data_IF_884818177624
#
_entry.id   IF_884818177624
#
_cell.length_a   1.000
_cell.length_b   1.000
_cell.length_c   1.000
_cell.angle_alpha   90.00
_cell.angle_beta   90.00
_cell.angle_gamma   90.00
#
_symmetry.space_group_name_H-M   'P 1'
#
loop_
_entity.id
_entity.type
_entity.pdbx_description
1 polymer ?
#
# COMPACT_ATOMS: atom_id res chain seq x y z
N UNK A 1 -43.05 -20.43 5.41
CA UNK A 1 -43.51 -19.38 5.88
C UNK A 1 -42.48 -18.87 7.59
N UNK A 2 -42.41 -20.03 8.07
CA UNK A 2 -41.15 -19.63 9.38
C UNK A 2 -39.90 -18.76 9.12
N UNK A 3 -39.16 -19.00 7.18
CA UNK A 3 -37.79 -18.49 7.05
C UNK A 3 -37.98 -17.08 6.67
N UNK A 4 -39.55 -16.68 6.14
CA UNK A 4 -40.02 -15.36 5.69
C UNK A 4 -40.29 -14.34 6.69
N UNK A 5 -41.01 -14.95 7.67
CA UNK A 5 -41.22 -14.08 9.28
C UNK A 5 -39.69 -14.09 10.09
N UNK A 6 -38.72 -15.13 9.83
CA UNK A 6 -37.55 -14.87 10.41
C UNK A 6 -36.73 -13.67 9.50
N UNK A 7 -36.89 -13.47 8.53
CA UNK A 7 -36.01 -12.97 7.61
C UNK A 7 -36.74 -11.24 7.75
N UNK A 8 -37.97 -10.99 7.50
CA UNK A 8 -38.79 -9.79 8.36
C UNK A 8 -38.51 -8.85 9.78
N UNK A 9 -38.62 -10.19 10.59
CA UNK A 9 -38.02 -9.66 12.02
C UNK A 9 -36.35 -9.20 12.03
N UNK A 10 -35.67 -10.09 10.81
CA UNK A 10 -34.04 -9.22 11.15
C UNK A 10 -34.40 -8.18 10.75
N UNK A 11 -34.92 -7.97 9.39
CA UNK A 11 -35.07 -6.45 8.74
C UNK A 11 -35.49 -5.69 9.73
N UNK A 12 -36.66 -5.84 10.22
CA UNK A 12 -37.61 -4.94 11.06
C UNK A 12 -36.51 -4.47 12.34
N UNK A 13 -35.89 -5.36 12.97
CA UNK A 13 -34.47 -5.32 14.04
C UNK A 13 -33.54 -4.41 13.73
N UNK A 14 -33.03 -4.87 12.26
CA UNK A 14 -32.07 -3.51 11.49
C UNK A 14 -32.76 -2.16 11.29
N UNK A 15 -33.70 -1.94 11.05
CA UNK A 15 -34.59 -0.79 10.77
C UNK A 15 -34.78 0.11 12.12
N UNK A 16 -34.96 -1.30 13.54
CA UNK A 16 -35.46 -0.56 14.93
C UNK A 16 -33.67 0.11 15.35
N UNK A 17 -32.74 -0.74 15.40
CA UNK A 17 -31.71 -0.45 15.83
C UNK A 17 -31.15 0.89 14.95
N UNK A 18 -31.56 1.46 14.02
CA UNK A 18 -31.47 3.19 13.47
C UNK A 18 -31.53 4.26 14.14
N UNK A 19 -33.38 3.98 14.83
CA UNK A 19 -33.62 4.95 15.27
C UNK A 19 -33.98 5.64 16.61
N UNK A 20 -32.00 4.99 17.41
CA UNK A 20 -31.83 5.39 18.64
C UNK A 20 -31.01 6.69 18.58
N UNK A 21 -31.21 6.98 17.57
CA UNK A 21 -30.00 8.75 17.62
C UNK A 21 -30.99 9.52 18.39
N UNK A 22 -31.08 9.56 19.55
CA UNK A 22 -31.97 10.40 20.32
C UNK A 22 -31.44 11.93 19.52
N UNK A 23 -32.52 12.54 18.94
CA UNK A 23 -31.98 14.24 18.15
C UNK A 23 -32.00 14.95 19.47
N UNK A 24 -30.49 15.24 20.23
CA UNK A 24 -30.13 16.47 21.22
C UNK A 24 -29.78 17.30 20.08
N UNK A 25 -30.69 18.38 20.43
CA UNK A 25 -30.19 19.52 19.92
C UNK A 25 -28.13 19.68 20.39
N UNK A 26 -27.36 19.94 18.83
CA UNK A 26 -25.99 20.08 19.29
C UNK A 26 -25.65 21.29 19.96
N UNK A 27 -26.46 22.35 19.64
CA UNK A 27 -26.34 23.34 20.02
C UNK A 27 -25.99 23.73 21.60
N UNK A 28 -27.40 22.79 22.39
CA UNK A 28 -27.41 22.62 23.72
C UNK A 28 -26.39 21.93 24.54
N UNK A 29 -26.06 21.23 23.48
CA UNK A 29 -25.13 20.20 24.50
C UNK A 29 -23.49 20.77 24.80
N UNK A 30 -23.32 20.59 26.26
CA UNK A 30 -21.98 20.82 26.80
C UNK A 30 -20.51 19.73 26.26
N UNK A 31 -19.85 20.18 25.26
CA UNK A 31 -18.43 19.34 24.97
C UNK A 31 -17.49 19.53 26.09
N UNK A 32 -17.64 18.69 27.25
CA UNK A 32 -16.40 18.74 27.84
C UNK A 32 -16.13 20.17 28.48
N UNK A 33 -16.94 21.07 28.81
CA UNK A 33 -16.22 22.64 28.77
C UNK A 33 -16.55 23.74 28.04
N UNK A 34 -16.85 23.02 26.49
CA UNK A 34 -16.88 23.69 25.49
C UNK A 34 -18.26 23.73 24.64
N UNK A 35 -18.79 24.95 24.48
CA UNK A 35 -19.86 25.14 23.78
C UNK A 35 -19.66 24.76 22.09
N UNK A 36 -20.94 24.74 21.39
CA UNK A 36 -21.26 24.24 19.85
C UNK A 36 -20.54 25.89 18.92
N UNK A 37 -20.84 26.54 19.85
CA UNK A 37 -20.78 28.22 19.26
C UNK A 37 -18.95 28.19 19.79
N UNK A 38 -18.39 27.96 21.14
CA UNK A 38 -16.80 27.98 21.57
C UNK A 38 -16.26 26.95 20.15
N UNK A 39 -16.55 25.97 19.90
CA UNK A 39 -15.88 25.45 18.60
C UNK A 39 -16.06 25.66 17.13
N UNK A 40 -17.37 26.29 17.01
CA UNK A 40 -17.92 26.77 15.50
C UNK A 40 -16.82 27.81 15.88
N UNK A 41 -16.46 28.71 16.68
CA UNK A 41 -16.05 30.43 16.61
C UNK A 41 -14.24 30.12 16.40
N UNK A 42 -13.49 28.68 16.87
CA UNK A 42 -12.44 28.36 17.14
C UNK A 42 -12.45 28.27 15.43
N UNK A 43 -12.86 27.06 14.90
CA UNK A 43 -12.96 27.00 13.59
C UNK A 43 -12.99 28.05 12.67
N UNK A 44 -13.52 28.77 12.77
CA UNK A 44 -14.04 30.34 11.72
C UNK A 44 -12.65 30.82 12.12
N UNK A 45 -12.03 31.29 13.47
CA UNK A 45 -11.20 32.47 13.44
C UNK A 45 -10.12 31.42 12.73
N UNK A 46 -9.92 30.50 12.83
CA UNK A 46 -8.43 29.27 12.07
C UNK A 46 -8.67 30.00 10.33
N UNK A 47 -9.86 29.63 10.02
CA UNK A 47 -9.40 29.84 8.56
C UNK A 47 -9.95 31.80 8.53
N UNK A 48 -10.40 32.14 9.13
CA UNK A 48 -9.72 34.09 8.98
C UNK A 48 -8.70 34.47 9.03
N UNK A 49 -7.77 33.49 10.03
CA UNK A 49 -6.18 33.66 10.25
C UNK A 49 -5.25 33.43 9.14
N UNK A 50 -5.66 31.98 8.63
CA UNK A 50 -5.33 31.29 7.12
C UNK A 50 -5.29 32.79 5.92
N UNK A 51 -6.56 33.02 5.91
CA UNK A 51 -7.03 33.63 5.00
C UNK A 51 -6.14 34.71 4.87
N UNK A 52 -6.10 35.66 5.93
CA UNK A 52 -5.48 36.80 6.37
C UNK A 52 -3.36 36.71 6.35
N UNK A 53 -3.15 35.60 6.44
CA UNK A 53 -1.79 35.31 6.81
C UNK A 53 -0.67 35.41 5.31
N UNK A 54 0.02 36.59 5.86
CA UNK A 54 1.11 36.70 4.91
C UNK A 54 1.87 35.73 4.52
N UNK A 55 2.74 35.37 3.70
CA UNK A 55 3.90 34.63 2.94
C UNK A 55 4.83 34.57 4.10
N UNK A 56 5.11 35.78 4.32
CA UNK A 56 6.77 35.66 5.27
C UNK A 56 5.77 35.41 6.96
N UNK A 57 5.06 35.08 7.36
CA UNK A 57 4.08 34.82 8.56
C UNK A 57 4.37 33.14 8.02
N UNK A 58 3.54 32.67 7.10
CA UNK A 58 3.45 31.52 6.74
C UNK A 58 4.92 30.51 7.00
N UNK A 59 6.01 31.24 6.61
CA UNK A 59 7.32 30.74 6.64
C UNK A 59 7.97 30.54 7.33
N UNK A 60 7.55 31.61 8.64
CA UNK A 60 7.90 31.41 9.81
C UNK A 60 6.98 30.19 10.92
N UNK A 61 6.22 30.05 10.51
CA UNK A 61 4.73 28.98 11.25
C UNK A 61 5.75 27.88 10.32
N UNK A 62 5.88 27.72 9.44
CA UNK A 62 6.21 26.45 8.43
C UNK A 62 7.51 25.82 9.64
N UNK A 63 8.47 26.69 9.79
CA UNK A 63 10.11 26.44 10.58
C UNK A 63 9.89 26.27 11.96
N UNK A 64 8.73 27.21 12.55
CA UNK A 64 9.06 27.12 14.24
C UNK A 64 7.91 27.06 14.92
N UNK A 65 6.77 25.81 14.50
CA UNK A 65 5.71 25.89 15.24
C UNK A 65 5.70 24.56 15.18
N UNK A 66 4.77 23.77 15.64
CA UNK A 66 4.17 22.69 16.26
C UNK A 66 3.95 21.68 14.62
N UNK A 67 4.44 20.36 14.35
CA UNK A 67 3.64 19.62 13.08
C UNK A 67 2.48 19.87 12.64
N UNK A 68 1.49 19.88 13.48
CA UNK A 68 0.02 20.32 13.20
C UNK A 68 -0.28 21.40 12.46
N UNK A 69 0.51 22.84 13.40
CA UNK A 69 0.50 23.97 12.19
C UNK A 69 0.70 24.05 11.07
N UNK A 70 1.94 23.46 11.01
CA UNK A 70 2.91 23.44 9.80
C UNK A 70 1.91 22.53 8.65
N UNK A 71 1.41 21.31 9.19
CA UNK A 71 1.14 20.47 8.06
C UNK A 71 -0.80 21.66 8.10
N UNK A 72 -1.47 21.96 8.87
CA UNK A 72 -2.39 22.97 8.50
C UNK A 72 -2.28 23.76 7.65
N UNK A 73 -1.08 24.92 7.36
CA UNK A 73 -0.63 26.00 6.92
C UNK A 73 -0.93 25.04 5.34
N UNK A 74 0.42 24.11 4.99
CA UNK A 74 0.33 23.33 3.96
C UNK A 74 -0.58 22.95 3.39
N UNK A 75 -1.95 22.68 4.12
CA UNK A 75 -3.38 21.85 3.47
C UNK A 75 -3.78 23.50 3.02
N UNK A 76 -3.70 24.14 3.64
CA UNK A 76 -5.06 25.54 3.34
C UNK A 76 -3.77 26.13 1.96
N UNK A 77 -3.13 25.62 1.83
CA UNK A 77 -2.16 26.71 0.63
C UNK A 77 -2.45 25.43 -0.37
N UNK A 78 -2.26 24.36 -0.15
CA UNK A 78 -2.80 23.02 -0.92
C UNK A 78 -4.45 23.21 -1.56
N UNK A 79 -5.43 23.36 -0.64
CA UNK A 79 -6.34 23.55 -0.84
C UNK A 79 -6.81 24.63 -1.37
N UNK A 80 -6.07 26.04 -1.41
CA UNK A 80 -6.49 27.46 -1.89
C UNK A 80 -5.94 27.01 -3.89
N UNK A 81 -4.79 27.04 -3.63
CA UNK A 81 -4.19 26.13 -4.98
C UNK A 81 -5.11 25.09 -5.66
N UNK A 82 -5.84 24.20 -5.37
CA UNK A 82 -6.73 23.31 -6.57
C UNK A 82 -7.89 23.87 -5.87
N UNK A 83 -8.38 24.33 -5.22
CA UNK A 83 -10.12 24.76 -5.04
C UNK A 83 -10.05 26.26 -4.95
N UNK A 84 -9.76 27.01 -5.13
CA UNK A 84 -9.72 28.38 -4.81
C UNK A 84 -9.55 29.35 -3.53
N UNK A 85 -9.93 30.90 -4.04
CA UNK A 85 -10.36 31.30 -2.82
C UNK A 85 -11.25 31.04 -1.96
N UNK A 86 -10.85 31.19 -0.78
CA UNK A 86 -11.92 31.36 0.56
C UNK A 86 -13.15 32.24 -0.07
N UNK A 87 -14.31 31.86 -0.08
CA UNK A 87 -15.91 32.73 -0.11
C UNK A 87 -16.72 32.78 1.08
N UNK A 88 -16.89 31.54 1.89
CA UNK A 88 -18.27 31.71 2.77
C UNK A 88 -18.00 30.72 3.81
N UNK A 89 -18.71 30.48 4.96
CA UNK A 89 -18.79 29.46 5.68
C UNK A 89 -20.01 28.61 5.55
N UNK A 90 -19.74 27.44 5.26
CA UNK A 90 -20.99 26.38 5.41
C UNK A 90 -21.72 26.11 6.66
N UNK A 91 -21.97 24.52 6.55
CA UNK A 91 -22.43 24.13 8.01
C UNK A 91 -21.33 23.65 8.93
N UNK A 92 -21.61 23.89 10.10
CA UNK A 92 -21.11 23.54 11.23
C UNK A 92 -21.38 22.04 11.71
N UNK A 93 -20.86 21.07 11.72
CA UNK A 93 -21.43 19.82 12.99
C UNK A 93 -19.82 18.99 13.97
N UNK A 94 -20.54 18.73 14.64
CA UNK A 94 -20.15 18.43 15.51
C UNK A 94 -20.36 16.72 15.94
N UNK A 95 -19.55 16.09 15.78
CA UNK A 95 -19.40 14.65 15.98
C UNK A 95 -18.75 13.99 17.02
N UNK A 96 -19.45 13.32 18.28
CA UNK A 96 -18.84 12.36 19.11
C UNK A 96 -19.15 10.92 18.98
N UNK A 97 -17.75 10.42 19.01
CA UNK A 97 -17.66 9.23 18.68
C UNK A 97 -16.73 8.50 19.47
N UNK A 98 -17.03 8.02 20.56
CA UNK A 98 -16.30 7.16 21.90
C UNK A 98 -15.74 7.96 22.73
N UNK A 99 -14.52 8.17 22.68
CA UNK A 99 -12.94 9.24 23.10
C UNK A 99 -12.72 10.45 22.02
N UNK A 100 -13.52 10.14 21.08
CA UNK A 100 -12.75 11.34 19.94
C UNK A 100 -14.34 12.03 19.58
N UNK A 101 -14.03 13.53 19.73
CA UNK A 101 -14.62 14.29 19.13
C UNK A 101 -14.06 15.10 17.71
N UNK A 102 -15.05 15.59 16.94
CA UNK A 102 -14.88 16.03 15.76
C UNK A 102 -16.09 17.44 15.72
N UNK A 103 -15.22 18.75 15.60
CA UNK A 103 -15.45 19.69 15.16
C UNK A 103 -15.56 19.69 13.64
N UNK A 104 -16.28 20.25 12.48
CA UNK A 104 -16.10 20.06 11.07
C UNK A 104 -16.80 21.17 10.68
N UNK A 105 -15.93 22.19 10.07
CA UNK A 105 -16.42 23.23 9.72
C UNK A 105 -16.76 23.37 7.76
N UNK A 106 -17.28 23.23 7.65
CA UNK A 106 -17.72 23.95 5.83
C UNK A 106 -17.13 24.52 5.50
N UNK A 107 -16.58 24.63 4.54
CA UNK A 107 -15.81 26.02 3.81
C UNK A 107 -16.59 26.12 2.45
N UNK A 108 -17.13 27.06 1.86
CA UNK A 108 -17.06 27.40 0.42
C UNK A 108 -16.02 28.12 -0.30
N UNK A 109 -15.26 27.16 -1.28
CA UNK A 109 -14.18 27.97 -1.60
C UNK A 109 -14.47 28.56 -3.09
N UNK A 110 -14.09 28.97 -4.14
CA UNK A 110 -14.61 29.06 -5.41
C UNK A 110 -15.12 27.93 -6.48
N UNK A 111 -14.20 26.73 -6.19
CA UNK A 111 -13.86 25.93 -7.54
C UNK A 111 -14.95 24.62 -6.62
N UNK A 112 -14.57 24.18 -4.77
CA UNK A 112 -15.20 23.45 -4.56
C UNK A 112 -15.18 23.12 -3.22
N UNK A 113 -15.94 23.11 -2.59
CA UNK A 113 -16.50 22.94 -1.05
C UNK A 113 -15.47 22.06 0.02
N UNK A 114 -14.96 22.63 0.72
CA UNK A 114 -14.00 21.66 1.79
C UNK A 114 -14.27 21.91 3.63
N UNK A 115 -13.41 20.40 3.85
CA UNK A 115 -14.42 20.54 5.51
C UNK A 115 -13.17 20.57 6.39
N UNK A 116 -12.82 22.06 7.02
CA UNK A 116 -11.81 21.68 8.18
C UNK A 116 -12.49 20.91 9.37
N UNK A 117 -11.21 20.53 9.90
CA UNK A 117 -12.02 19.10 10.31
C UNK A 117 -11.04 19.43 11.79
N UNK A 118 -11.34 19.16 12.51
CA UNK A 118 -11.07 19.30 14.24
C UNK A 118 -10.85 17.87 15.17
N UNK A 119 -9.76 17.42 15.36
CA UNK A 119 -10.10 15.76 16.02
C UNK A 119 -9.55 16.24 17.17
N UNK A 120 -10.16 16.14 18.15
CA UNK A 120 -10.02 16.04 19.62
C UNK A 120 -10.24 14.95 20.87
N UNK A 121 -8.97 14.80 21.51
CA UNK A 121 -9.46 13.86 23.23
C UNK A 121 -10.50 14.01 23.59
N UNK A 122 -11.72 13.76 23.34
CA UNK A 122 -12.93 14.17 23.79
C UNK A 122 -12.93 14.80 25.68
N UNK A 123 -12.43 13.92 26.35
CA UNK A 123 -12.20 13.68 27.62
C UNK A 123 -11.11 14.47 28.28
N UNK A 124 -10.10 15.22 27.34
CA UNK A 124 -9.12 16.34 28.02
C UNK A 124 -9.12 17.28 26.94
N UNK A 125 -9.77 17.50 26.03
CA UNK A 125 -10.26 18.50 24.81
C UNK A 125 -8.35 18.40 24.29
N UNK A 126 -7.73 17.93 24.53
CA UNK A 126 -6.39 17.71 23.80
C UNK A 126 -6.59 18.16 21.65
N UNK A 127 -6.49 18.63 21.28
CA UNK A 127 -5.78 18.52 19.84
C UNK A 127 -4.90 17.42 19.29
N UNK A 128 -5.72 16.05 18.32
CA UNK A 128 -4.92 15.25 18.06
C UNK A 128 -4.88 16.05 16.36
N UNK A 129 -5.42 16.61 15.63
CA UNK A 129 -4.92 16.51 14.46
C UNK A 129 -6.48 17.75 13.52
N UNK A 130 -5.22 18.28 12.66
CA UNK A 130 -6.16 19.63 12.13
C UNK A 130 -6.10 19.10 10.72
N UNK A 131 -7.42 18.95 10.03
CA UNK A 131 -7.61 18.56 8.78
C UNK A 131 -8.31 19.13 7.43
N UNK A 132 -7.97 19.50 6.56
CA UNK A 132 -8.53 19.83 5.35
C UNK A 132 -8.75 19.93 4.00
N UNK A 133 -9.80 19.36 3.73
CA UNK A 133 -10.50 17.95 2.95
C UNK A 133 -11.60 18.54 1.57
N UNK A 134 -11.42 18.05 0.64
CA UNK A 134 -11.99 18.20 -0.24
C UNK A 134 -13.23 17.68 -0.29
N UNK A 135 -14.90 18.39 -0.65
CA UNK A 135 -15.93 17.71 -0.32
C UNK A 135 -16.28 17.18 -1.97
N UNK A 136 -15.99 15.38 -2.19
CA UNK A 136 -16.30 14.66 -3.08
C UNK A 136 -17.36 14.14 -3.48
N UNK A 137 -18.23 13.83 -4.08
CA UNK A 137 -19.77 13.70 -4.32
C UNK A 137 -19.13 11.89 -4.18
N UNK A 138 -20.26 11.38 -3.20
CA UNK A 138 -20.21 9.59 -3.53
C UNK A 138 -20.25 9.11 -4.72
N UNK A 139 -20.05 9.68 -5.65
CA UNK A 139 -19.82 8.94 -7.08
C UNK A 139 -18.88 8.88 -7.90
N UNK A 140 -18.05 10.41 -7.14
CA UNK A 140 -16.55 10.49 -6.94
C UNK A 140 -15.95 9.43 -6.27
N UNK A 141 -16.02 9.55 -5.49
CA UNK A 141 -15.13 8.83 -4.17
C UNK A 141 -15.41 7.27 -4.35
N UNK A 142 -16.67 6.61 -4.63
CA UNK A 142 -17.03 5.29 -5.31
C UNK A 142 -15.85 5.20 -6.50
N UNK A 143 -16.02 5.90 -7.40
CA UNK A 143 -14.81 5.57 -8.87
C UNK A 143 -13.78 6.01 -8.39
N UNK A 144 -12.68 6.74 -7.10
CA UNK A 144 -11.71 6.94 -6.79
C UNK A 144 -11.18 5.88 -6.47
N UNK A 145 -12.27 4.94 -5.13
CA UNK A 145 -12.21 3.79 -4.64
C UNK A 145 -11.69 2.57 -5.45
N UNK A 146 -13.04 2.35 -6.18
CA UNK A 146 -12.97 1.59 -7.78
C UNK A 146 -11.92 1.57 -8.59
N UNK A 147 -11.27 2.88 -8.99
CA UNK A 147 -9.72 2.93 -9.61
C UNK A 147 -8.86 2.23 -8.83
N UNK A 148 -8.88 2.36 -7.65
CA UNK A 148 -7.52 2.10 -6.90
C UNK A 148 -7.93 0.58 -6.26
N UNK A 149 -8.81 -0.16 -6.56
CA UNK A 149 -9.17 -1.74 -6.45
C UNK A 149 -9.04 -2.43 -7.65
N UNK A 150 -9.27 -1.49 -8.95
CA UNK A 150 -8.91 -2.24 -9.87
C UNK A 150 -7.56 -2.48 -10.32
N UNK A 151 -6.70 -1.32 -10.18
CA UNK A 151 -5.17 -1.11 -9.84
C UNK A 151 -4.78 -2.26 -9.11
N UNK A 152 -5.17 -2.37 -7.84
CA UNK A 152 -4.46 -3.47 -7.14
C UNK A 152 -4.90 -4.87 -7.47
N UNK A 153 -6.14 -5.73 -7.78
CA UNK A 153 -6.19 -6.61 -8.40
C UNK A 153 -6.01 -6.78 -10.03
N UNK A 154 -5.45 -5.82 -10.51
CA UNK A 154 -4.91 -6.19 -11.74
C UNK A 154 -2.94 -6.25 -11.97
N UNK A 155 -2.28 -5.52 -10.62
CA UNK A 155 -0.94 -5.65 -10.45
C UNK A 155 -1.09 -6.90 -10.17
N UNK A 156 -1.80 -7.47 -9.05
CA UNK A 156 -1.78 -8.95 -8.44
C UNK A 156 -1.61 -9.99 -9.68
N UNK A 157 -3.11 -9.90 -10.50
CA UNK A 157 -3.25 -10.95 -11.48
C UNK A 157 -1.55 -11.12 -12.44
N UNK A 158 -1.19 -9.66 -12.94
CA UNK A 158 -0.58 -9.49 -13.71
C UNK A 158 0.59 -10.75 -12.95
N UNK A 159 1.69 -10.10 -11.51
CA UNK A 159 2.15 -10.78 -10.93
C UNK A 159 2.05 -12.29 -10.94
N UNK A 160 0.92 -13.09 -11.13
CA UNK A 160 0.05 -13.99 -10.97
C UNK A 160 0.85 -15.14 -12.22
N UNK A 161 0.45 -14.41 -13.14
CA UNK A 161 0.41 -14.95 -14.70
C UNK A 161 2.29 -15.03 -15.10
N UNK A 162 2.70 -14.02 -14.43
CA UNK A 162 4.49 -14.11 -15.01
C UNK A 162 5.15 -15.37 -13.51
N UNK A 163 4.51 -15.45 -12.64
CA UNK A 163 5.51 -16.39 -11.84
C UNK A 163 4.44 -18.12 -12.66
N UNK A 164 3.52 -17.64 -13.15
CA UNK A 164 2.79 -18.83 -13.96
C UNK A 164 3.80 -19.28 -14.88
N UNK A 165 4.26 -18.20 -15.79
CA UNK A 165 5.32 -18.29 -17.09
C UNK A 165 6.62 -18.38 -16.77
N UNK A 166 7.15 -18.47 -15.11
CA UNK A 166 8.11 -18.65 -14.96
C UNK A 166 8.16 -20.02 -14.70
N UNK A 167 7.45 -20.79 -13.91
CA UNK A 167 7.60 -22.13 -13.72
C UNK A 167 6.67 -22.93 -14.87
N UNK A 168 6.47 -22.74 -15.61
CA UNK A 168 6.07 -23.20 -17.05
C UNK A 168 7.36 -23.52 -18.01
N UNK A 169 8.23 -22.55 -17.68
CA UNK A 169 9.56 -22.25 -18.51
C UNK A 169 10.24 -23.00 -17.96
N UNK A 170 10.48 -23.33 -16.45
CA UNK A 170 11.28 -24.16 -16.11
C UNK A 170 10.59 -25.94 -16.13
N UNK A 171 9.85 -25.83 -16.56
CA UNK A 171 9.37 -27.32 -17.08
C UNK A 171 9.69 -27.74 -17.80
N UNK A 172 10.02 -26.84 -19.17
CA UNK A 172 10.67 -26.99 -20.65
C UNK A 172 12.06 -27.15 -20.81
N UNK A 173 12.93 -26.73 -19.54
CA UNK A 173 14.11 -27.36 -19.72
C UNK A 173 14.37 -29.25 -19.68
N UNK A 174 13.97 -29.47 -18.72
CA UNK A 174 14.08 -31.17 -18.85
C UNK A 174 14.03 -31.94 -20.45
N UNK A 175 13.18 -31.41 -20.68
CA UNK A 175 12.20 -31.74 -22.35
C UNK A 175 14.00 -30.97 -23.70
N UNK A 176 14.09 -30.02 -23.15
CA UNK A 176 15.10 -29.84 -24.51
C UNK A 176 16.35 -30.73 -24.11
N UNK A 177 17.05 -30.99 -22.80
CA UNK A 177 17.63 -32.03 -22.56
C UNK A 177 17.34 -33.33 -23.21
N UNK A 178 16.11 -33.96 -23.18
CA UNK A 178 16.07 -34.97 -23.81
C UNK A 178 16.13 -34.72 -25.47
N UNK A 179 15.29 -33.89 -25.90
CA UNK A 179 15.73 -33.82 -27.37
C UNK A 179 17.07 -33.61 -27.97
N UNK A 180 18.17 -32.77 -27.48
CA UNK A 180 19.09 -33.14 -27.93
C UNK A 180 19.98 -34.30 -27.76
N UNK A 181 20.05 -35.16 -26.46
CA UNK A 181 19.82 -36.61 -26.61
C UNK A 181 19.77 -37.49 -27.26
N UNK A 182 18.48 -37.35 -28.02
CA UNK A 182 17.76 -38.49 -28.76
C UNK A 182 17.95 -38.05 -30.23
N UNK A 183 18.85 -37.30 -30.42
CA UNK A 183 19.55 -36.56 -31.91
C UNK A 183 20.81 -37.56 -32.57
N UNK A 184 20.97 -38.27 -31.59
CA UNK A 184 22.42 -38.66 -31.64
C UNK A 184 22.26 -39.94 -31.85
N UNK A 185 21.90 -40.78 -32.50
CA UNK A 185 21.74 -42.57 -32.84
C UNK A 185 22.90 -42.03 -33.84
N UNK A 186 23.50 -43.24 -34.31
CA UNK A 186 24.67 -43.70 -34.68
C UNK A 186 24.13 -44.70 -36.03
N UNK A 187 24.38 -44.39 -37.43
CA UNK A 187 24.28 -44.91 -38.58
C UNK A 187 24.92 -46.00 -38.66
N UNK A 188 24.53 -46.98 -38.34
CA UNK A 188 25.29 -48.48 -38.20
C UNK A 188 26.34 -48.52 -39.70
N UNK A 189 27.83 -48.42 -39.99
CA UNK A 189 28.62 -49.29 -40.97
C UNK A 189 29.73 -49.89 -40.34
N UNK A 190 28.97 -51.53 -40.50
CA UNK A 190 30.48 -52.30 -40.34
C UNK A 190 31.36 -51.97 -41.17
N UNK A 191 32.78 -52.40 -39.98
CA UNK A 191 33.89 -52.80 -41.12
C UNK A 191 34.39 -53.06 -39.26
N UNK A 192 34.71 -54.03 -38.75
CA UNK A 192 35.76 -55.57 -38.97
C UNK A 192 36.78 -55.06 -38.20
N UNK A 193 37.29 -55.04 -36.55
CA UNK A 193 38.31 -55.43 -36.78
C UNK A 193 39.33 -54.40 -35.92
N UNK A 194 39.70 -54.31 -34.37
CA UNK A 194 40.83 -54.45 -33.78
C UNK A 194 40.78 -53.73 -32.57
N UNK A 195 40.80 -54.30 -31.61
CA UNK A 195 41.61 -54.50 -30.25
C UNK A 195 40.32 -53.54 -29.06
N UNK A 196 39.46 -54.66 -28.17
CA UNK A 196 40.15 -54.96 -26.97
C UNK A 196 40.08 -53.88 -26.03
N UNK A 197 39.21 -53.84 -25.23
CA UNK A 197 39.50 -53.26 -24.07
C UNK A 197 39.11 -51.71 -23.74
N UNK A 198 38.00 -51.07 -23.38
CA UNK A 198 37.80 -49.81 -22.21
C UNK A 198 37.96 -48.42 -22.70
N UNK A 199 36.65 -47.82 -23.52
CA UNK A 199 36.41 -46.96 -22.89
C UNK A 199 35.51 -47.10 -22.15
N UNK A 200 36.05 -46.65 -21.10
CA UNK A 200 35.08 -46.27 -20.16
C UNK A 200 34.94 -44.67 -20.30
N UNK A 201 33.45 -44.45 -20.18
CA UNK A 201 32.92 -43.16 -20.18
C UNK A 201 33.48 -42.07 -19.58
N UNK A 202 34.31 -41.35 -20.21
CA UNK A 202 35.18 -40.14 -19.93
C UNK A 202 33.95 -39.17 -19.32
N UNK A 203 33.81 -39.13 -18.21
CA UNK A 203 32.68 -38.10 -17.46
C UNK A 203 33.49 -36.80 -17.53
N UNK A 204 32.70 -35.97 -17.78
CA UNK A 204 33.42 -34.87 -18.36
C UNK A 204 33.25 -34.01 -16.65
N UNK A 205 33.84 -34.56 -16.28
CA UNK A 205 34.39 -34.26 -14.83
C UNK A 205 35.28 -32.91 -14.88
N UNK A 206 35.41 -31.90 -15.30
CA UNK A 206 36.18 -31.32 -15.52
C UNK A 206 35.65 -30.04 -14.98
N UNK A 207 34.38 -29.60 -14.89
CA UNK A 207 33.47 -28.91 -14.31
C UNK A 207 34.01 -28.94 -12.59
N UNK A 208 33.91 -30.02 -12.38
CA UNK A 208 33.55 -31.06 -10.96
C UNK A 208 35.29 -30.64 -10.46
N UNK A 209 36.06 -30.87 -10.89
CA UNK A 209 37.75 -30.76 -11.02
C UNK A 209 38.50 -29.17 -10.88
N UNK A 210 37.30 -28.72 -11.63
CA UNK A 210 37.88 -27.26 -11.50
C UNK A 210 37.27 -26.44 -10.15
N UNK A 211 35.86 -26.49 -9.88
CA UNK A 211 35.21 -26.32 -8.68
C UNK A 211 36.08 -26.57 -7.23
N UNK A 212 36.37 -28.31 -7.20
CA UNK A 212 37.27 -28.43 -6.39
C UNK A 212 39.26 -27.82 -6.07
N UNK A 213 39.42 -27.34 -6.99
CA UNK A 213 40.44 -27.03 -7.06
C UNK A 213 40.43 -25.32 -7.08
N UNK A 214 39.47 -24.72 -7.28
CA UNK A 214 39.10 -23.49 -6.90
C UNK A 214 38.95 -23.17 -4.80
N UNK A 215 38.34 -24.05 -4.86
CA UNK A 215 37.80 -24.27 -3.37
C UNK A 215 38.74 -24.65 -2.44
N UNK A 216 39.96 -25.37 -2.72
CA UNK A 216 41.22 -25.71 -2.15
C UNK A 216 42.19 -24.32 -2.15
N UNK A 217 42.31 -24.17 -3.49
CA UNK A 217 43.00 -22.96 -3.66
C UNK A 217 42.73 -21.64 -3.03
N UNK A 218 40.97 -21.58 -2.54
CA UNK A 218 40.59 -20.59 -1.99
C UNK A 218 40.49 -20.38 -0.44
N UNK A 219 40.48 -22.14 -0.26
CA UNK A 219 41.00 -22.25 1.31
C UNK A 219 42.57 -22.48 1.85
N UNK A 220 43.64 -22.39 1.43
CA UNK A 220 44.88 -22.59 1.25
C UNK A 220 45.60 -21.07 1.28
N UNK A 221 44.49 -20.42 0.26
CA UNK A 221 45.15 -18.98 0.02
C UNK A 221 46.57 -18.93 -1.41
N UNK A 222 46.21 -20.21 -2.39
CA UNK A 222 47.27 -20.73 -3.04
C UNK A 222 46.82 -20.56 -4.08
N UNK A 223 47.55 -20.75 -5.43
CA UNK A 223 47.37 -20.87 -6.89
C UNK A 223 46.85 -22.50 -7.32
N UNK A 224 45.43 -22.58 -8.15
CA UNK A 224 45.38 -23.64 -8.48
C UNK A 224 46.61 -24.65 -9.48
N UNK A 225 47.33 -24.21 -9.90
CA UNK A 225 48.79 -24.79 -10.51
C UNK A 225 49.43 -25.97 -9.99
N UNK A 226 49.60 -26.02 -8.93
CA UNK A 226 50.14 -27.42 -7.98
C UNK A 226 48.90 -28.25 -8.14
N UNK A 227 47.82 -28.36 -8.12
CA UNK A 227 46.72 -29.71 -7.70
C UNK A 227 46.28 -30.24 -9.32
N UNK A 228 46.33 -31.50 -8.45
CA UNK A 228 45.93 -32.80 -9.27
C UNK A 228 45.31 -33.50 -8.91
N UNK A 229 44.02 -33.53 -9.57
CA UNK A 229 42.56 -34.40 -9.25
C UNK A 229 42.70 -35.54 -10.33
N UNK A 230 42.38 -36.75 -9.48
CA UNK A 230 42.37 -37.78 -10.42
C UNK A 230 41.09 -38.41 -9.85
N UNK A 231 40.61 -39.61 -10.44
CA UNK A 231 39.19 -40.28 -10.29
C UNK A 231 39.85 -41.82 -9.79
N UNK A 232 39.82 -42.31 -8.46
CA UNK A 232 40.26 -43.18 -7.77
C UNK A 232 38.50 -44.18 -7.83
N UNK A 233 38.68 -45.48 -8.03
CA UNK A 233 38.02 -46.20 -8.35
C UNK A 233 38.22 -47.68 -7.36
N UNK A 234 37.83 -47.56 -5.87
CA UNK A 234 38.26 -48.76 -4.66
C UNK A 234 37.77 -50.27 -5.72
N UNK A 235 38.18 -51.09 -5.89
CA UNK A 235 37.71 -52.47 -5.72
C UNK A 235 37.16 -52.78 -4.88
#
# INVERSE_FOLDING_TARGET
MKKKIFLIAVLCLCMLGLAACSKTDPTTVDYNGYSYDDLKTNCQGTVQTLASMTDEDKQYYLENSTEIIANLITRWEDAVEEYGSFVDFGDFEITKSGKTLTAAQTLHMEDRDVILTYVYTYYSMELEDITIDGVYSVGEKMSTALMNTLMGMLVVFCVLIIISLIIYCFNIFPYLEKKKAAKSEPAKSDVVTQIEVREEQQTDDGELIAVIAAAIAAAEGTSTDGFVVRSIRRR
#
